data_IF_003816463643
#
_entry.id   IF_003816463643
#
_cell.length_a   1.000
_cell.length_b   1.000
_cell.length_c   1.000
_cell.angle_alpha   90.00
_cell.angle_beta   90.00
_cell.angle_gamma   90.00
#
_symmetry.space_group_name_H-M   'P 1'
#
loop_
_entity.id
_entity.type
_entity.pdbx_description
1 polymer ?
#
# COMPACT_ATOMS: atom_id res chain seq x y z
N UNK A 1 14.68 -19.09 -5.19
CA UNK A 1 14.66 -17.65 -4.38
C UNK A 1 14.15 -17.85 -2.57
N UNK A 2 14.62 -17.24 -1.97
CA UNK A 2 13.88 -17.66 -0.94
C UNK A 2 13.82 -16.15 -0.25
N UNK A 3 12.48 -16.13 0.13
CA UNK A 3 12.36 -14.50 0.38
C UNK A 3 11.17 -14.57 1.76
N UNK A 4 11.63 -13.34 2.86
CA UNK A 4 10.90 -12.83 3.99
C UNK A 4 9.76 -12.43 3.77
N UNK A 5 8.42 -12.99 3.65
CA UNK A 5 7.44 -12.01 3.20
C UNK A 5 6.55 -11.44 4.69
N UNK A 6 6.76 -9.87 4.99
CA UNK A 6 5.88 -9.67 6.35
C UNK A 6 4.99 -9.48 6.40
N UNK A 7 3.94 -9.39 7.34
CA UNK A 7 2.43 -8.83 6.59
C UNK A 7 1.32 -9.56 5.72
N UNK A 8 2.20 -10.46 5.41
CA UNK A 8 1.41 -11.52 4.53
C UNK A 8 -0.25 -12.30 4.25
N UNK A 9 -0.63 -11.68 5.81
CA UNK A 9 -2.13 -12.01 5.61
C UNK A 9 -2.84 -10.76 5.48
N UNK A 10 -1.75 -9.12 4.82
CA UNK A 10 -2.42 -8.22 4.90
C UNK A 10 -3.09 -8.20 3.25
N UNK A 11 -3.82 -7.38 3.03
CA UNK A 11 -4.56 -7.66 1.32
C UNK A 11 -3.63 -7.45 0.22
N UNK A 12 -2.60 -7.16 0.46
CA UNK A 12 -1.29 -6.88 -0.45
C UNK A 12 -0.42 -8.61 -0.47
N UNK A 13 -0.68 -9.19 0.69
CA UNK A 13 0.03 -9.93 0.51
C UNK A 13 -1.02 -11.11 0.38
N UNK A 14 -1.93 -12.00 0.56
CA UNK A 14 -3.14 -12.55 0.51
C UNK A 14 -2.95 -12.65 -1.86
N UNK A 15 -2.68 -11.46 -2.17
CA UNK A 15 -2.42 -11.41 -3.53
C UNK A 15 -1.39 -12.20 -3.79
N UNK A 16 -0.07 -11.63 -3.28
CA UNK A 16 1.15 -11.90 -3.66
C UNK A 16 1.98 -13.30 -3.20
N UNK A 17 1.55 -13.56 -2.54
CA UNK A 17 2.07 -14.87 -2.36
C UNK A 17 1.43 -15.78 -2.73
N UNK A 18 0.73 -16.27 -3.42
CA UNK A 18 -0.05 -16.94 -4.34
C UNK A 18 0.76 -16.55 -6.25
N UNK A 19 1.19 -15.49 -6.17
CA UNK A 19 1.62 -15.45 -7.31
C UNK A 19 3.49 -15.80 -7.05
N UNK A 20 4.12 -15.82 -5.85
CA UNK A 20 5.20 -16.20 -5.28
C UNK A 20 5.32 -17.55 -5.64
N UNK A 21 3.87 -18.44 -5.67
CA UNK A 21 4.27 -19.99 -5.54
C UNK A 21 4.21 -20.06 -6.93
N UNK A 22 3.52 -19.49 -7.89
CA UNK A 22 3.15 -19.48 -9.33
C UNK A 22 5.14 -19.51 -10.63
N UNK A 23 5.76 -18.55 -9.60
CA UNK A 23 7.08 -18.27 -9.87
C UNK A 23 8.31 -19.67 -9.36
N UNK A 24 7.50 -20.76 -8.41
CA UNK A 24 8.81 -21.25 -7.67
C UNK A 24 9.07 -21.02 -6.58
N UNK A 25 9.07 -19.36 -5.88
CA UNK A 25 9.87 -18.93 -4.94
C UNK A 25 9.30 -19.74 -3.28
N UNK A 26 10.45 -20.13 -2.66
CA UNK A 26 10.64 -20.73 -1.44
C UNK A 26 10.60 -19.04 -0.73
N UNK A 27 8.78 -19.26 0.23
CA UNK A 27 9.16 -18.12 1.19
C UNK A 27 8.42 -18.06 2.53
N UNK A 28 9.01 -17.26 3.66
CA UNK A 28 8.23 -17.31 4.75
C UNK A 28 7.10 -16.36 4.87
N UNK A 29 6.12 -17.17 4.51
CA UNK A 29 4.74 -15.61 4.97
C UNK A 29 4.67 -15.89 6.52
N UNK A 30 4.80 -14.46 6.62
CA UNK A 30 4.95 -13.93 8.24
C UNK A 30 3.43 -12.88 8.66
N UNK A 31 2.80 -13.13 9.84
CA UNK A 31 2.50 -11.53 10.08
C UNK A 31 2.89 -11.65 12.10
N UNK A 32 2.08 -10.32 12.35
CA UNK A 32 2.42 -9.96 13.63
C UNK A 32 2.72 -11.39 15.16
N UNK A 33 1.42 -12.25 14.45
CA UNK A 33 1.22 -13.04 15.86
C UNK A 33 2.93 -14.07 15.87
N UNK A 34 3.53 -14.24 14.52
CA UNK A 34 4.30 -14.96 14.67
C UNK A 34 5.88 -14.68 14.14
N UNK A 35 5.49 -13.09 13.76
CA UNK A 35 6.93 -12.56 13.87
C UNK A 35 6.75 -10.99 14.12
N UNK A 36 7.04 -10.53 15.23
CA UNK A 36 6.96 -9.12 15.45
C UNK A 36 8.04 -8.55 14.93
N UNK A 37 8.21 -7.59 14.38
CA UNK A 37 9.41 -6.45 13.11
C UNK A 37 9.33 -5.89 14.66
N UNK A 38 9.02 -5.51 15.60
CA UNK A 38 9.09 -4.52 16.32
C UNK A 38 9.70 -4.81 16.99
N UNK A 39 9.92 -6.14 17.67
CA UNK A 39 10.39 -7.12 19.12
C UNK A 39 12.02 -7.31 18.00
N UNK A 40 13.09 -6.35 18.18
CA UNK A 40 14.68 -6.27 17.34
C UNK A 40 14.77 -7.68 17.94
N UNK A 41 14.82 -8.14 19.33
CA UNK A 41 15.95 -9.16 19.75
C UNK A 41 15.65 -10.66 18.64
N UNK A 42 13.88 -10.87 18.93
CA UNK A 42 13.35 -11.75 18.07
C UNK A 42 13.84 -12.11 16.75
N UNK A 43 13.72 -10.43 16.00
CA UNK A 43 13.77 -10.83 14.77
C UNK A 43 15.23 -10.70 14.24
N UNK A 44 16.43 -10.72 15.34
CA UNK A 44 17.86 -11.24 14.86
C UNK A 44 18.22 -12.75 15.18
N UNK A 45 17.68 -13.04 16.22
CA UNK A 45 17.63 -14.66 16.80
C UNK A 45 17.43 -15.52 15.76
N UNK A 46 15.86 -15.02 15.00
CA UNK A 46 15.57 -15.61 14.07
C UNK A 46 16.01 -15.44 12.74
N UNK A 47 16.39 -14.25 12.37
CA UNK A 47 16.99 -13.75 10.63
C UNK A 47 18.90 -14.58 11.08
N UNK A 48 19.25 -14.77 12.14
CA UNK A 48 20.42 -15.19 12.13
C UNK A 48 20.91 -16.78 11.85
N UNK A 49 19.47 -17.48 11.99
CA UNK A 49 19.37 -19.11 11.47
C UNK A 49 18.77 -18.99 9.80
N UNK A 50 18.84 -18.20 9.51
CA UNK A 50 18.01 -18.33 7.86
C UNK A 50 19.20 -17.61 6.98
N UNK A 51 19.29 -18.54 5.41
CA UNK A 51 19.62 -17.36 3.87
C UNK A 51 18.54 -16.97 3.59
N UNK A 52 18.23 -15.99 3.03
CA UNK A 52 17.55 -15.14 2.30
C UNK A 52 18.14 -14.24 1.24
N UNK A 53 16.74 -14.35 0.05
CA UNK A 53 17.37 -13.33 -0.98
C UNK A 53 16.64 -12.22 -1.08
N UNK A 54 15.56 -12.11 -0.78
CA UNK A 54 14.86 -10.96 -0.17
C UNK A 54 14.37 -10.38 0.35
N UNK A 55 13.61 -9.76 1.34
CA UNK A 55 12.81 -9.41 1.83
C UNK A 55 11.57 -8.42 1.49
N UNK A 56 10.63 -8.58 1.25
CA UNK A 56 9.50 -8.01 1.05
C UNK A 56 8.60 -7.82 2.13
N UNK A 57 8.93 -5.81 2.60
CA UNK A 57 8.02 -5.32 3.94
C UNK A 57 7.28 -5.37 3.19
N UNK A 58 6.01 -6.01 3.65
CA UNK A 58 4.41 -5.35 3.93
C UNK A 58 3.76 -5.15 5.01
N UNK A 59 4.38 -5.56 6.18
CA UNK A 59 3.61 -5.39 7.64
C UNK A 59 3.94 -3.43 7.75
N UNK A 60 2.54 -3.04 8.50
CA UNK A 60 2.05 -1.42 8.61
C UNK A 60 1.11 -1.64 9.37
N UNK A 61 1.03 -0.38 9.86
CA UNK A 61 0.05 0.24 10.59
C UNK A 61 -0.44 0.86 9.76
N UNK A 62 -2.02 0.63 8.93
CA UNK A 62 -2.63 0.78 7.85
C UNK A 62 -3.72 1.50 8.12
N UNK A 63 -4.15 1.46 8.86
CA UNK A 63 -5.58 2.15 9.36
C UNK A 63 -5.15 4.10 9.88
N UNK A 64 -5.66 4.75 9.19
CA UNK A 64 -5.21 5.84 9.07
C UNK A 64 -5.86 6.66 10.00
N UNK A 65 -7.01 6.81 10.28
CA UNK A 65 -7.71 7.17 11.26
C UNK A 65 -7.54 6.96 12.35
N UNK A 66 -7.03 5.55 12.78
CA UNK A 66 -6.57 5.05 14.11
C UNK A 66 -4.67 5.51 14.68
N UNK A 67 -4.76 5.57 13.32
CA UNK A 67 -3.03 6.02 13.20
C UNK A 67 -3.16 7.91 14.47
N UNK A 68 -4.12 9.00 13.97
CA UNK A 68 -4.33 9.72 14.82
C UNK A 68 -4.51 9.79 15.88
N UNK A 69 -5.19 8.76 16.57
CA UNK A 69 -5.32 8.33 17.75
C UNK A 69 -4.40 7.09 18.74
N UNK A 70 -3.87 6.25 18.12
CA UNK A 70 -2.59 5.49 18.09
C UNK A 70 -1.69 6.06 17.69
N UNK A 71 -1.07 7.23 17.96
CA UNK A 71 0.58 7.51 17.26
C UNK A 71 1.56 6.77 17.60
N UNK A 72 1.75 6.47 18.63
CA UNK A 72 2.85 5.52 19.40
C UNK A 72 3.20 4.32 18.60
N UNK A 73 2.01 3.59 18.21
CA UNK A 73 1.57 2.21 17.54
C UNK A 73 2.15 2.16 16.21
N UNK A 74 1.35 3.07 15.76
CA UNK A 74 1.71 4.14 14.36
C UNK A 74 3.27 3.68 14.09
N UNK A 75 4.28 4.62 14.91
CA UNK A 75 5.28 4.93 14.75
C UNK A 75 6.40 3.44 15.20
N UNK A 76 5.76 2.60 16.03
CA UNK A 76 6.26 1.60 16.94
C UNK A 76 6.49 0.44 14.99
N UNK A 77 5.44 0.52 14.48
CA UNK A 77 5.14 -0.32 13.33
C UNK A 77 5.91 -0.06 12.38
N UNK A 78 5.29 0.72 12.20
CA UNK A 78 6.06 1.97 10.35
C UNK A 78 7.55 2.46 10.54
N UNK A 79 7.67 3.12 11.29
CA UNK A 79 8.97 3.46 12.05
C UNK A 79 10.24 2.37 12.44
N UNK A 80 9.88 2.07 13.51
CA UNK A 80 11.06 1.42 14.24
C UNK A 80 11.17 -0.34 13.92
N UNK A 81 9.33 -1.18 13.52
CA UNK A 81 9.86 -2.22 12.64
C UNK A 81 10.10 -2.13 11.50
N UNK A 82 10.17 -1.11 10.62
CA UNK A 82 10.93 -1.01 9.38
C UNK A 82 12.53 -0.75 9.68
N UNK A 83 12.29 -0.42 10.88
CA UNK A 83 14.19 0.13 10.79
C UNK A 83 14.82 -1.03 11.12
N UNK A 84 14.22 -2.12 12.20
CA UNK A 84 14.59 -3.42 12.10
C UNK A 84 14.96 -4.45 10.77
N UNK A 85 13.52 -4.37 10.42
CA UNK A 85 13.77 -5.12 8.56
C UNK A 85 15.02 -4.90 7.68
N UNK A 86 15.40 -3.23 7.43
CA UNK A 86 16.05 -2.46 7.25
C UNK A 86 17.74 -3.22 7.72
N UNK A 87 17.64 -2.84 9.08
CA UNK A 87 18.81 -3.40 9.57
C UNK A 87 19.28 -5.27 9.31
N UNK A 88 18.33 -6.02 9.21
CA UNK A 88 18.39 -7.64 8.94
C UNK A 88 18.67 -7.61 7.50
N UNK A 89 17.93 -7.00 6.64
CA UNK A 89 18.20 -6.37 5.30
C UNK A 89 20.12 -5.87 4.96
N UNK A 90 20.30 -5.29 5.58
CA UNK A 90 21.62 -4.65 5.65
C UNK A 90 22.79 -6.18 6.28
N UNK A 91 22.17 -6.51 7.11
CA UNK A 91 22.90 -7.37 8.25
C UNK A 91 23.32 -9.01 6.93
N UNK A 92 22.36 -9.60 6.42
CA UNK A 92 22.26 -10.29 5.60
C UNK A 92 23.12 -10.23 3.83
N UNK A 93 23.26 -8.75 3.84
CA UNK A 93 23.24 -8.20 2.32
C UNK A 93 22.48 -8.28 1.21
N UNK A 94 21.02 -8.49 1.79
CA UNK A 94 19.89 -8.75 0.61
C UNK A 94 18.98 -7.62 0.17
N UNK A 95 18.40 -7.62 -1.10
CA UNK A 95 17.30 -6.22 -1.18
C UNK A 95 15.91 -6.36 -0.52
N UNK A 96 15.71 -5.36 0.01
CA UNK A 96 14.48 -5.01 1.07
C UNK A 96 13.08 -4.46 -0.10
N UNK A 97 12.31 -4.77 -0.42
CA UNK A 97 11.47 -4.34 -0.96
C UNK A 97 10.11 -3.33 -0.13
N UNK A 98 9.55 -2.46 -0.08
CA UNK A 98 9.42 -2.01 0.84
C UNK A 98 7.81 -0.84 0.46
N UNK A 99 6.55 -0.97 1.03
CA UNK A 99 5.53 -0.51 0.62
C UNK A 99 5.08 0.67 1.29
N UNK A 100 5.70 1.84 0.87
CA UNK A 100 5.29 3.07 1.42
C UNK A 100 3.82 3.83 0.61
N UNK A 101 3.68 4.89 0.98
CA UNK A 101 2.32 5.55 0.47
C UNK A 101 2.21 7.11 0.01
N UNK A 102 1.36 7.23 -1.07
CA UNK A 102 1.22 8.23 -1.62
C UNK A 102 0.76 9.87 -0.36
N UNK A 103 0.94 8.76 1.01
CA UNK A 103 0.53 10.04 2.12
C UNK A 103 1.84 10.69 2.45
N UNK A 104 3.11 10.19 1.84
CA UNK A 104 4.18 10.99 2.68
C UNK A 104 3.95 12.19 1.90
N UNK A 105 2.97 12.47 0.68
CA UNK A 105 2.89 14.22 0.11
C UNK A 105 1.67 14.85 0.74
N UNK A 106 1.62 16.18 0.83
CA UNK A 106 0.68 17.05 1.17
C UNK A 106 -0.52 17.01 0.68
N UNK A 107 -0.39 16.76 -0.71
CA UNK A 107 -1.49 16.94 -1.16
C UNK A 107 -2.32 18.21 -2.06
N UNK A 108 -0.89 19.24 -1.87
CA UNK A 108 -1.08 20.76 -2.54
C UNK A 108 -0.63 20.95 -4.01
N UNK A 109 -0.26 19.76 -4.57
CA UNK A 109 0.05 19.66 -6.06
C UNK A 109 -1.03 19.31 -7.19
N UNK A 110 -1.40 20.12 -8.03
CA UNK A 110 -2.35 20.19 -9.12
C UNK A 110 -1.86 19.06 -10.06
N UNK A 111 -0.33 18.73 -10.14
CA UNK A 111 0.15 17.26 -10.96
C UNK A 111 0.48 16.24 -10.31
N UNK A 112 0.61 15.30 -10.98
CA UNK A 112 0.85 13.79 -10.13
C UNK A 112 2.34 14.05 -9.36
N UNK A 113 2.57 13.90 -8.69
CA UNK A 113 3.53 13.83 -7.58
C UNK A 113 4.72 12.98 -8.52
N UNK A 114 5.88 13.35 -8.60
CA UNK A 114 7.68 12.74 -8.70
C UNK A 114 7.84 11.82 -7.74
N UNK A 115 9.04 11.21 -7.91
CA UNK A 115 9.21 10.21 -7.17
C UNK A 115 10.53 11.57 -6.56
N UNK A 116 10.70 12.48 -7.08
CA UNK A 116 11.92 13.46 -6.67
C UNK A 116 10.94 14.47 -6.10
N UNK A 117 9.98 14.39 -6.00
CA UNK A 117 8.87 15.58 -5.57
C UNK A 117 9.34 15.69 -3.86
N UNK A 118 9.60 16.74 -3.04
CA UNK A 118 9.63 16.70 -1.51
C UNK A 118 8.75 16.00 -0.73
N UNK A 119 8.69 15.33 0.21
CA UNK A 119 7.31 14.37 0.51
C UNK A 119 7.23 15.91 2.24
N UNK A 120 5.80 15.74 2.19
CA UNK A 120 5.48 16.63 3.42
C UNK A 120 3.98 16.08 4.08
N UNK A 121 4.45 14.91 4.76
CA UNK A 121 3.15 14.48 5.15
C UNK A 121 2.35 15.21 6.34
N UNK A 122 1.28 15.10 5.71
CA UNK A 122 0.04 15.94 6.74
C UNK A 122 -0.58 15.05 7.69
N UNK A 123 -0.65 14.04 7.83
CA UNK A 123 -0.96 13.03 9.02
C UNK A 123 0.19 12.03 9.64
N UNK A 124 -0.54 11.73 10.82
CA UNK A 124 0.33 10.60 11.37
C UNK A 124 0.98 9.28 10.56
N UNK A 125 -0.34 8.61 10.00
CA UNK A 125 -0.05 7.68 8.90
C UNK A 125 1.06 7.95 7.78
N UNK A 126 0.85 9.06 7.16
CA UNK A 126 1.80 9.43 6.01
C UNK A 126 3.44 9.58 6.30
N UNK A 127 3.74 10.31 8.06
CA UNK A 127 4.53 10.64 8.79
C UNK A 127 5.49 9.34 8.93
N UNK A 128 4.38 8.38 9.76
CA UNK A 128 5.19 7.29 10.25
C UNK A 128 5.70 6.19 8.71
N UNK A 129 5.05 6.09 7.24
CA UNK A 129 5.51 5.57 6.37
C UNK A 129 6.94 6.53 6.05
N UNK A 130 6.98 7.92 6.09
CA UNK A 130 8.04 8.43 5.46
C UNK A 130 9.07 8.36 6.40
N UNK A 131 9.48 8.34 8.12
CA UNK A 131 10.31 7.54 8.79
C UNK A 131 10.59 6.41 7.95
N UNK A 132 9.65 5.26 7.98
CA UNK A 132 10.35 4.08 7.55
C UNK A 132 11.17 3.88 6.30
N UNK A 133 10.47 4.70 5.12
CA UNK A 133 11.83 5.54 3.90
C UNK A 133 13.01 5.99 4.74
N UNK A 134 12.94 7.01 5.26
CA UNK A 134 14.45 7.72 5.76
C UNK A 134 15.21 6.53 6.10
N UNK A 135 14.88 5.72 7.46
CA UNK A 135 15.60 4.46 7.54
C UNK A 135 16.26 3.82 7.09
N UNK A 136 15.51 3.19 5.72
CA UNK A 136 15.86 2.30 5.02
C UNK A 136 16.47 3.18 3.91
N UNK A 137 16.75 4.56 3.37
CA UNK A 137 17.38 5.02 2.70
C UNK A 137 19.02 4.91 3.29
N UNK A 138 18.83 5.09 4.96
CA UNK A 138 20.38 5.40 5.38
C UNK A 138 20.78 3.86 5.75
N UNK A 139 20.21 3.17 6.21
CA UNK A 139 20.69 1.77 6.81
C UNK A 139 21.24 0.68 5.12
N UNK A 140 20.10 0.92 4.15
CA UNK A 140 20.86 0.01 3.10
C UNK A 140 20.67 0.45 1.87
N UNK A 141 21.76 0.24 0.87
CA UNK A 141 21.48 0.80 -0.78
C UNK A 141 20.81 0.08 -1.10
N UNK A 142 20.81 -1.24 -0.89
CA UNK A 142 19.85 -2.79 -1.54
C UNK A 142 18.54 -2.07 -1.30
N UNK A 143 18.12 -1.41 -2.21
CA UNK A 143 16.18 -1.56 -1.65
C UNK A 143 15.62 -0.87 -2.71
N UNK A 144 14.53 -1.06 -2.63
CA UNK A 144 12.80 -0.82 -3.26
C UNK A 144 12.10 -0.36 -2.48
N UNK A 145 12.01 1.13 -2.46
CA UNK A 145 10.73 1.98 -1.82
C UNK A 145 9.39 2.17 -2.98
N UNK A 146 8.13 1.47 -2.85
CA UNK A 146 7.10 1.20 -3.61
C UNK A 146 6.28 2.48 -2.83
N UNK A 147 6.17 3.29 -3.58
CA UNK A 147 4.36 4.59 -3.20
C UNK A 147 4.04 3.87 -3.84
N UNK A 148 2.51 3.48 -3.39
CA UNK A 148 1.21 3.29 -3.99
C UNK A 148 0.26 3.57 -3.05
N UNK A 149 -1.42 3.91 -3.65
CA UNK A 149 -2.41 4.87 -3.65
C UNK A 149 -3.55 3.82 -3.57
N UNK A 150 -4.60 3.86 -2.35
CA UNK A 150 -5.18 3.20 -2.33
C UNK A 150 -5.85 1.95 -2.73
N UNK A 151 -5.19 1.05 -1.90
CA UNK A 151 -5.25 -0.46 -2.47
C UNK A 151 -6.28 -1.16 -2.09
N UNK A 152 -7.01 -1.87 -3.16
CA UNK A 152 -7.96 -2.68 -3.31
C UNK A 152 -7.76 -4.44 -3.71
N UNK A 153 -8.35 -5.01 -3.46
CA UNK A 153 -8.17 -6.30 -3.84
C UNK A 153 -8.84 -7.24 -3.29
N UNK A 154 -8.35 -9.21 -3.37
CA UNK A 154 -9.09 -10.03 -2.41
C UNK A 154 -8.22 -9.87 -1.10
N UNK A 155 -8.87 -10.53 -0.10
CA UNK A 155 -8.92 -11.41 1.45
C UNK A 155 -8.17 -10.35 2.22
N UNK A 156 -9.60 -9.16 2.09
CA UNK A 156 -9.21 -8.21 3.22
C UNK A 156 -10.03 -6.85 3.06
N UNK A 157 -10.94 -6.56 4.18
CA UNK A 157 -11.57 -5.28 3.76
C UNK A 157 -10.58 -3.94 3.26
N UNK A 158 -11.52 -3.70 1.73
CA UNK A 158 -11.17 -2.71 1.25
C UNK A 158 -12.57 -2.04 0.56
N UNK A 159 -12.14 -0.72 -0.42
CA UNK A 159 -13.37 -0.11 -0.48
C UNK A 159 -14.47 -0.16 -1.45
N UNK A 160 -13.60 -1.18 -2.33
CA UNK A 160 -14.57 -1.57 -3.44
C UNK A 160 -15.69 -2.68 -2.70
N UNK A 161 -15.37 -3.72 -2.14
CA UNK A 161 -16.05 -4.64 -1.23
C UNK A 161 -17.46 -4.39 0.30
N UNK A 162 -16.44 -3.17 0.52
CA UNK A 162 -17.59 -2.09 0.97
C UNK A 162 -18.41 -1.48 0.73
N UNK A 163 -18.57 -1.17 -0.64
CA UNK A 163 -19.12 -0.46 -1.51
C UNK A 163 -20.28 -1.08 -1.74
N UNK A 164 -19.88 -2.22 -2.16
CA UNK A 164 -20.70 -3.66 -2.95
C UNK A 164 -21.49 -4.28 -1.68
N UNK A 165 -20.96 -4.38 -0.84
CA UNK A 165 -22.12 -4.57 0.66
C UNK A 165 -23.03 -3.71 1.12
N UNK A 166 -22.43 -2.71 0.97
CA UNK A 166 -23.20 -0.91 1.49
C UNK A 166 -24.21 -1.05 0.41
N UNK A 167 -24.26 -1.69 -1.11
CA UNK A 167 -24.83 -1.18 -2.10
C UNK A 167 -26.51 -2.57 -1.53
N UNK A 168 -26.58 -3.43 -0.86
CA UNK A 168 -27.09 -4.64 -0.95
C UNK A 168 -28.54 -4.05 -0.27
N UNK A 169 -27.81 -2.92 0.60
CA UNK A 169 -28.81 -2.78 1.62
C UNK A 169 -29.40 -1.22 1.68
N UNK A 170 -29.15 -0.33 0.47
CA UNK A 170 -29.27 1.15 0.28
C UNK A 170 -29.64 1.58 -0.77
N UNK A 171 -30.30 2.40 -0.90
CA UNK A 171 -30.45 2.91 -2.40
C UNK A 171 -29.76 4.12 -2.82
N UNK A 172 -29.11 4.52 -1.57
CA UNK A 172 -28.22 6.15 -1.58
C UNK A 172 -26.99 5.90 -0.88
N UNK A 173 -26.09 6.64 -1.00
CA UNK A 173 -24.55 7.14 -0.33
C UNK A 173 -23.98 8.05 -0.70
N UNK A 174 -23.60 9.06 0.32
CA UNK A 174 -22.95 10.05 0.41
C UNK A 174 -21.21 9.74 0.04
N UNK A 175 -20.93 10.18 -0.75
CA UNK A 175 -18.92 9.77 -1.00
C UNK A 175 -18.43 11.64 -0.84
N UNK A 176 -17.62 11.42 -0.67
CA UNK A 176 -16.22 12.20 -0.53
C UNK A 176 -16.11 12.86 -2.16
N UNK A 177 -16.01 13.73 -2.84
CA UNK A 177 -15.64 14.30 -4.01
C UNK A 177 -14.54 14.75 -4.19
N UNK A 178 -14.16 15.56 -3.27
CA UNK A 178 -12.72 16.74 -3.38
C UNK A 178 -11.64 16.03 -2.70
N UNK A 179 -11.14 14.77 -3.05
CA UNK A 179 -10.10 13.71 -2.80
C UNK A 179 -9.50 13.18 -4.06
N UNK A 180 -8.76 13.75 -4.77
CA UNK A 180 -8.06 13.01 -6.02
C UNK A 180 -7.21 12.02 -5.84
N UNK A 181 -7.34 10.72 -6.07
CA UNK A 181 -6.38 9.48 -6.18
C UNK A 181 -6.47 8.53 -7.12
N UNK A 182 -5.52 7.61 -7.06
CA UNK A 182 -5.27 6.77 -8.48
C UNK A 182 -5.36 4.98 -7.41
N UNK A 183 -7.06 4.89 -7.52
CA UNK A 183 -7.04 3.44 -6.90
C UNK A 183 -6.29 2.22 -7.63
N UNK A 184 -5.91 1.13 -6.81
CA UNK A 184 -4.45 0.53 -6.94
C UNK A 184 -5.55 -1.07 -6.68
N UNK A 185 -4.91 -2.09 -7.71
CA UNK A 185 -5.65 -3.45 -7.25
C UNK A 185 -4.12 -3.82 -7.23
N UNK A 186 -4.55 -4.56 -5.97
CA UNK A 186 -3.31 -5.34 -5.18
C UNK A 186 -2.77 -6.38 -6.49
N UNK A 187 -3.44 -6.85 -7.21
CA UNK A 187 -2.67 -7.49 -8.07
C UNK A 187 -1.71 -7.10 -9.56
N UNK A 188 -2.15 -5.62 -9.59
CA UNK A 188 -1.30 -5.76 -10.66
C UNK A 188 0.26 -4.87 -9.97
N UNK A 189 -0.07 -4.37 -8.85
CA UNK A 189 1.14 -4.00 -7.65
C UNK A 189 1.58 -5.52 -7.31
N UNK A 190 1.44 -6.72 -7.02
CA UNK A 190 2.01 -7.99 -6.86
C UNK A 190 2.67 -8.30 -8.27
N UNK A 191 2.12 -8.11 -9.54
CA UNK A 191 2.81 -8.50 -11.07
C UNK A 191 4.19 -7.43 -11.04
N UNK A 192 3.78 -6.39 -10.73
CA UNK A 192 5.36 -5.65 -10.86
C UNK A 192 6.20 -5.72 -9.67
N UNK A 193 5.94 -5.92 -8.64
CA UNK A 193 6.72 -6.64 -7.36
C UNK A 193 7.38 -7.87 -7.66
N UNK A 194 6.64 -8.83 -8.50
CA UNK A 194 7.30 -10.18 -8.88
C UNK A 194 8.15 -9.68 -10.20
N UNK A 195 8.02 -8.73 -10.78
CA UNK A 195 9.01 -8.24 -12.12
C UNK A 195 10.79 -7.22 -11.69
N UNK A 196 10.16 -7.17 -10.11
CA UNK A 196 11.42 -6.54 -9.40
C UNK A 196 12.55 -7.79 -9.45
N UNK A 197 11.28 -8.56 -8.49
CA UNK A 197 12.51 -9.80 -8.06
C UNK A 197 12.91 -10.76 -9.35
N UNK A 198 12.19 -10.37 -10.59
CA UNK A 198 13.23 -10.93 -11.89
C UNK A 198 14.20 -10.53 -12.75
N UNK A 199 15.09 -9.21 -11.52
CA UNK A 199 16.05 -8.22 -12.37
C UNK A 199 14.96 -6.89 -13.01
N UNK A 200 14.27 -6.45 -12.73
CA UNK A 200 13.18 -5.92 -13.95
C UNK A 200 13.90 -4.33 -13.61
N UNK A 201 14.29 -3.86 -12.66
CA UNK A 201 14.74 -2.84 -12.10
C UNK A 201 15.51 -2.44 -11.16
N UNK A 202 16.66 -1.50 -11.17
CA UNK A 202 17.72 -0.83 -10.63
C UNK A 202 16.59 -0.36 -8.95
N UNK A 203 18.10 -0.85 -8.10
CA UNK A 203 17.62 0.14 -6.70
C UNK A 203 16.74 1.44 -6.60
N UNK A 204 16.10 1.93 -5.66
CA UNK A 204 15.62 3.19 -5.50
C UNK A 204 14.22 3.13 -4.97
N UNK A 205 13.57 4.79 -5.72
CA UNK A 205 12.41 4.90 -4.98
C UNK A 205 11.31 4.55 -6.10
N UNK A 206 10.11 4.31 -6.23
CA UNK A 206 9.46 4.33 -7.24
C UNK A 206 7.58 4.45 -6.73
N UNK A 207 7.41 4.94 -7.57
CA UNK A 207 5.44 5.36 -7.76
C UNK A 207 4.84 3.57 -8.60
N UNK A 208 4.25 3.13 -7.85
CA UNK A 208 3.78 2.14 -8.59
C UNK A 208 2.38 2.39 -7.88
N UNK A 209 1.21 2.52 -8.98
CA UNK A 209 -0.17 2.73 -8.51
C UNK A 209 -0.66 2.64 -10.33
N UNK A 210 -1.68 2.02 -10.10
CA UNK A 210 -2.40 2.18 -11.23
C UNK A 210 -3.00 4.33 -12.09
N UNK A 211 -2.66 3.72 -13.50
CA UNK A 211 -2.95 5.00 -14.60
C UNK A 211 -4.06 5.83 -14.39
N UNK A 212 -3.98 7.00 -14.48
CA UNK A 212 -5.21 7.84 -14.44
C UNK A 212 -5.43 8.71 -13.13
N UNK A 213 -6.33 9.31 -12.80
CA UNK A 213 -7.06 9.97 -11.60
C UNK A 213 -8.26 9.72 -11.86
N UNK A 214 -9.23 9.63 -10.25
CA UNK A 214 -10.18 9.78 -10.48
C UNK A 214 -10.63 10.12 -9.04
N UNK A 215 -11.77 10.51 -8.27
CA UNK A 215 -12.27 10.75 -6.65
C UNK A 215 -13.51 9.80 -6.47
N UNK A 216 -13.51 9.84 -4.98
CA UNK A 216 -14.07 8.38 -4.24
C UNK A 216 -15.62 8.69 -5.04
N UNK A 217 -16.47 9.86 -5.33
CA UNK A 217 -17.75 9.73 -6.04
C UNK A 217 -17.63 9.03 -7.30
N UNK A 218 -16.79 9.45 -8.03
CA UNK A 218 -16.82 8.59 -9.34
C UNK A 218 -16.54 7.40 -9.34
N UNK A 219 -15.53 6.73 -8.25
CA UNK A 219 -14.75 5.75 -8.61
C UNK A 219 -16.06 4.62 -7.74
N UNK A 220 -16.69 5.03 -6.34
CA UNK A 220 -17.99 4.54 -6.57
C UNK A 220 -19.27 4.45 -7.44
N UNK A 221 -19.43 5.31 -8.22
CA UNK A 221 -20.49 5.19 -9.36
C UNK A 221 -19.74 4.38 -10.06
N UNK A 222 -18.57 4.33 -10.71
CA UNK A 222 -17.74 2.87 -11.44
C UNK A 222 -17.95 1.47 -11.07
N UNK A 223 -17.63 1.22 -9.81
CA UNK A 223 -18.47 -0.03 -9.16
C UNK A 223 -19.52 -0.13 -9.30
N UNK A 224 -20.43 0.37 -8.94
CA UNK A 224 -22.26 0.36 -9.12
C UNK A 224 -22.14 -0.12 -10.67
N UNK A 225 -21.86 1.08 -11.31
CA UNK A 225 -22.11 1.10 -12.91
C UNK A 225 -21.62 -0.97 -13.37
N UNK A 226 -20.44 -1.15 -13.13
CA UNK A 226 -20.15 -2.42 -13.80
C UNK A 226 -20.93 -3.78 -12.85
N UNK A 227 -21.01 -3.38 -11.58
CA UNK A 227 -21.96 -4.22 -10.59
C UNK A 227 -23.74 -4.04 -11.22
N UNK A 228 -23.91 -2.92 -11.95
CA UNK A 228 -25.15 -2.67 -12.40
C UNK A 228 -26.13 -2.62 -10.84
N UNK A 229 -25.58 -2.06 -10.05
CA UNK A 229 -26.37 -1.52 -8.76
C UNK A 229 -26.87 -0.58 -8.86
N UNK A 230 -28.96 -0.24 -8.44
CA UNK A 230 -29.66 1.24 -8.58
C UNK A 230 -29.00 1.71 -7.08
N UNK A 231 -27.78 2.43 -7.41
CA UNK A 231 -27.61 3.01 -5.86
C UNK A 231 -27.12 5.00 -6.31
N UNK A 232 -27.96 5.58 -5.69
CA UNK A 232 -27.57 6.93 -5.89
C UNK A 232 -26.29 7.74 -5.28
N UNK A 233 -25.09 7.85 -6.36
CA UNK A 233 -23.85 8.18 -5.11
C UNK A 233 -24.19 10.21 -5.17
N UNK A 234 -24.26 9.98 -3.56
CA UNK A 234 -24.38 12.19 -3.83
C UNK A 234 -22.68 12.38 -3.27
N UNK A 235 -22.26 13.20 -4.32
CA UNK A 235 -20.75 13.99 -3.85
C UNK A 235 -20.58 15.07 -2.76
N UNK A 236 -20.03 14.93 -1.79
CA UNK A 236 -19.83 15.55 -0.48
C UNK A 236 -18.67 16.22 -0.49
N UNK A 237 -18.63 17.55 0.11
CA UNK A 237 -17.52 17.75 0.32
C UNK A 237 -16.73 16.82 1.29
N UNK A 238 -15.41 16.93 2.20
CA UNK A 238 -14.49 16.12 2.91
C UNK A 238 -14.40 17.15 4.30
N UNK A 239 -15.07 18.28 4.12
CA UNK A 239 -15.76 18.91 5.60
C UNK A 239 -17.13 18.47 5.76
N UNK A 240 -17.83 17.78 5.21
CA UNK A 240 -19.19 17.56 5.53
C UNK A 240 -18.74 15.52 6.22
N UNK A 241 -17.66 15.42 5.95
CA UNK A 241 -17.38 14.29 6.57
C UNK A 241 -15.77 13.86 7.55
N UNK A 242 -16.38 14.40 8.73
CA UNK A 242 -15.36 14.91 9.71
C UNK A 242 -14.49 13.99 9.65
N UNK A 243 -13.01 13.75 9.79
CA UNK A 243 -12.38 12.39 10.16
C UNK A 243 -11.26 12.76 11.31
N UNK A 244 -10.76 11.83 11.90
CA UNK A 244 -9.30 12.06 13.04
C UNK A 244 -8.45 12.42 11.94
N UNK A 245 -7.93 11.68 10.63
CA UNK A 245 -6.82 12.01 9.88
C UNK A 245 -7.04 13.12 9.15
N UNK A 246 -6.06 13.68 8.85
CA UNK A 246 -6.36 15.07 7.46
C UNK A 246 -6.26 14.10 6.50
N UNK A 247 -6.54 14.16 5.35
CA UNK A 247 -6.22 13.59 3.78
C UNK A 247 -6.20 14.52 3.36
N UNK A 248 -4.87 14.37 2.30
CA UNK A 248 -4.46 15.32 0.77
C UNK A 248 -5.57 15.04 0.07
N UNK A 249 -5.84 16.34 -0.66
CA UNK A 249 -6.78 16.55 -1.58
C UNK A 249 -6.07 16.01 -2.72
N UNK A 250 -5.26 16.15 -3.12
CA UNK A 250 -4.49 14.99 -4.43
C UNK A 250 -3.86 14.18 -4.46
N UNK A 251 -3.57 13.00 -4.22
CA UNK A 251 -2.69 11.89 -3.56
C UNK A 251 -2.15 11.03 -4.80
N UNK A 252 -2.00 11.80 -6.34
CA UNK A 252 -1.94 11.57 -7.73
C UNK A 252 -0.84 10.99 -7.86
N UNK A 253 0.04 10.16 -8.24
CA UNK A 253 1.83 9.79 -8.39
C UNK A 253 1.83 9.60 -9.79
N UNK A 254 3.08 9.98 -10.03
CA UNK A 254 3.30 9.98 -11.31
C UNK A 254 4.15 8.84 -11.21
N UNK A 255 3.26 7.66 -12.36
CA UNK A 255 4.01 6.21 -11.85
C UNK A 255 4.46 5.70 -13.44
N UNK A 256 4.91 6.23 -14.44
CA UNK A 256 5.20 6.33 -16.03
C UNK A 256 4.16 5.44 -16.75
N UNK A 257 2.96 5.21 -16.33
CA UNK A 257 2.19 4.33 -17.27
C UNK A 257 2.67 2.64 -16.96
N UNK A 258 3.20 2.32 -16.30
CA UNK A 258 3.50 1.14 -15.65
C UNK A 258 2.32 0.25 -15.25
N UNK A 259 1.33 0.10 -14.38
CA UNK A 259 0.79 -0.02 -14.41
C UNK A 259 -0.94 0.45 -15.30
N UNK A 260 -1.95 -0.75 -15.46
CA UNK A 260 -3.18 -0.40 -16.51
C UNK A 260 -3.94 0.50 -15.66
N UNK A 261 -4.95 1.67 -16.35
CA UNK A 261 -5.99 2.77 -15.68
C UNK A 261 -6.62 2.01 -14.92
N UNK A 262 -6.70 2.54 -14.17
CA UNK A 262 -7.57 2.31 -12.93
C UNK A 262 -8.97 1.74 -13.02
N UNK A 263 -9.64 1.87 -13.77
CA UNK A 263 -10.88 1.55 -14.88
C UNK A 263 -10.57 0.48 -15.24
N UNK A 264 -9.59 0.34 -15.77
CA UNK A 264 -9.72 -1.35 -16.60
C UNK A 264 -8.84 -2.28 -15.33
N UNK A 265 -8.50 -2.07 -14.45
CA UNK A 265 -8.02 -2.92 -13.12
C UNK A 265 -9.02 -3.12 -12.38
N UNK A 266 -10.63 -2.48 -12.46
CA UNK A 266 -11.24 -1.86 -11.34
C UNK A 266 -12.07 -3.28 -12.17
N UNK A 267 -12.57 -3.03 -13.34
CA UNK A 267 -13.52 -3.96 -14.62
C UNK A 267 -12.98 -5.42 -14.52
N UNK A 268 -11.65 -5.72 -14.52
CA UNK A 268 -11.16 -7.01 -14.27
C UNK A 268 -10.64 -7.66 -12.78
N UNK A 269 -11.11 -6.80 -12.00
CA UNK A 269 -11.46 -7.16 -10.36
C UNK A 269 -12.60 -7.10 -10.25
N UNK A 270 -13.75 -7.03 -10.78
CA UNK A 270 -15.00 -7.01 -10.53
C UNK A 270 -15.78 -7.88 -10.80
N UNK A 271 -15.32 -8.12 -12.45
CA UNK A 271 -15.85 -9.64 -13.19
C UNK A 271 -15.21 -10.54 -12.50
N UNK A 272 -14.21 -11.02 -11.67
CA UNK A 272 -13.87 -12.12 -10.75
C UNK A 272 -14.14 -12.30 -9.30
N UNK A 273 -15.45 -11.39 -8.91
CA UNK A 273 -16.25 -11.49 -8.15
C UNK A 273 -17.65 -11.81 -8.20
#
# INVERSE_FOLDING_TARGET
MKILVTGASGLLGQELCPMLDSIGAQYWATNSKIFDITNAKMVNEIMDKVSLDYIIHLAAFTNVDQAEVNQEEAYRINHLGTKNMAKIAKKLDVPIIYISSASVFDGEKLTPYKTTDATNPINVYGKSKLMGEEEIRKITKKHYIIRTSSLYGKGGSNYVDAMLTYSMFNSSISVVDDQILCPTWTRDLSKEIINILSGGKEYGTYHICSSGRTNWSEFTKKIFDIKRRSVFVQPILKSDFPRPAKRPKFSVLDNGNILPSWEESLEKYLLQK
#
